data_IF_477100498053
#
_entry.id   IF_477100498053
#
_cell.length_a   1.000
_cell.length_b   1.000
_cell.length_c   1.000
_cell.angle_alpha   90.00
_cell.angle_beta   90.00
_cell.angle_gamma   90.00
#
_symmetry.space_group_name_H-M   'P 1'
#
loop_
_entity.id
_entity.type
_entity.pdbx_description
1 polymer ?
#
# COMPACT_ATOMS: atom_id res chain seq x y z
N UNK A 1 -6.20 -10.70 8.65
CA UNK A 1 -5.04 -11.01 7.53
C UNK A 1 -6.07 -11.59 6.24
N UNK A 2 -6.60 -10.90 4.69
CA UNK A 2 -6.91 -11.19 4.47
C UNK A 2 -6.53 -10.62 2.96
N UNK A 3 -7.16 -11.04 1.99
CA UNK A 3 -6.29 -10.86 0.32
C UNK A 3 -7.54 -10.18 -0.67
N UNK A 4 -8.18 -9.42 -0.19
CA UNK A 4 -8.83 -8.78 -0.76
C UNK A 4 -9.32 -8.78 -2.11
N UNK A 5 -10.44 -9.80 -2.90
CA UNK A 5 -10.10 -9.96 -4.47
C UNK A 5 -10.36 -8.37 -4.94
N UNK A 6 -11.44 -7.47 -4.71
CA UNK A 6 -12.10 -6.49 -4.94
C UNK A 6 -11.38 -5.37 -5.54
N UNK A 7 -9.75 -5.42 -4.51
CA UNK A 7 -8.51 -4.23 -5.03
C UNK A 7 -7.78 -4.79 -6.49
N UNK A 8 -7.80 -5.90 -6.83
CA UNK A 8 -7.32 -6.51 -7.93
C UNK A 8 -7.56 -6.20 -9.06
N UNK A 9 -7.20 -5.41 -10.14
CA UNK A 9 -7.29 -5.59 -11.20
C UNK A 9 -7.42 -6.71 -12.67
N UNK A 10 -8.14 -7.04 -13.27
CA UNK A 10 -8.17 -8.55 -14.30
C UNK A 10 -6.54 -9.27 -14.57
N UNK A 11 -5.42 -8.50 -14.82
CA UNK A 11 -4.58 -8.41 -15.10
C UNK A 11 -3.36 -8.43 -13.73
N UNK A 12 -3.72 -8.83 -12.59
CA UNK A 12 -2.66 -8.05 -11.69
C UNK A 12 -2.89 -9.88 -10.60
N UNK A 13 -1.85 -9.43 -10.06
CA UNK A 13 -0.95 -10.94 -9.26
C UNK A 13 -2.08 -11.63 -7.95
N UNK A 14 -3.64 -11.44 -7.95
CA UNK A 14 -4.53 -12.17 -7.46
C UNK A 14 -4.22 -13.74 -7.00
N UNK A 15 -4.23 -14.85 -8.16
CA UNK A 15 -3.90 -15.59 -7.98
C UNK A 15 -2.43 -15.77 -7.70
N UNK A 16 -1.31 -15.46 -7.67
CA UNK A 16 -0.33 -15.83 -7.27
C UNK A 16 0.31 -15.00 -6.01
N UNK A 17 -0.82 -14.22 -5.61
CA UNK A 17 -0.48 -13.40 -4.02
C UNK A 17 0.13 -14.58 -3.26
N UNK A 18 1.45 -14.06 -2.72
CA UNK A 18 1.82 -14.94 -1.59
C UNK A 18 0.59 -15.72 -0.27
N UNK A 19 0.03 -16.14 -0.22
CA UNK A 19 -0.72 -16.37 1.51
C UNK A 19 0.03 -17.34 2.05
N UNK A 20 0.73 -16.92 3.37
CA UNK A 20 1.49 -17.60 4.14
C UNK A 20 0.93 -17.76 5.30
N UNK A 21 -0.93 -17.73 5.57
CA UNK A 21 -1.38 -17.60 6.91
C UNK A 21 -0.40 -18.33 8.19
N UNK A 22 -0.22 -19.50 8.06
CA UNK A 22 0.23 -20.41 9.50
C UNK A 22 1.86 -19.67 9.79
N UNK A 23 3.08 -19.15 8.76
CA UNK A 23 4.06 -18.13 9.17
C UNK A 23 3.55 -16.69 9.93
N UNK A 24 2.45 -16.48 9.22
CA UNK A 24 1.69 -15.03 9.75
C UNK A 24 1.35 -14.75 11.24
N UNK A 25 0.59 -16.28 11.29
CA UNK A 25 0.10 -16.52 12.66
C UNK A 25 1.23 -16.13 13.69
N UNK A 26 2.08 -17.51 13.32
CA UNK A 26 3.19 -17.46 14.17
C UNK A 26 4.17 -16.43 14.86
N UNK A 27 4.25 -15.25 13.56
CA UNK A 27 5.09 -14.05 13.76
C UNK A 27 3.92 -13.28 14.16
N UNK A 28 2.60 -12.85 14.12
CA UNK A 28 2.34 -12.29 15.19
C UNK A 28 1.79 -12.87 16.73
N UNK A 29 2.08 -14.24 16.80
CA UNK A 29 1.48 -14.91 17.96
C UNK A 29 3.54 -14.20 18.97
N UNK A 30 4.36 -14.25 18.40
CA UNK A 30 5.74 -14.09 19.18
C UNK A 30 5.58 -12.51 19.40
N UNK A 31 4.77 -11.45 18.88
CA UNK A 31 4.76 -10.21 19.50
C UNK A 31 3.52 -9.75 20.14
N UNK A 32 2.80 -10.53 20.94
CA UNK A 32 1.72 -10.61 21.80
C UNK A 32 0.57 -9.75 20.75
N UNK A 33 -0.06 -10.06 19.84
CA UNK A 33 -1.24 -9.95 18.79
C UNK A 33 -2.28 -10.90 20.22
N UNK A 34 -2.76 -10.12 20.53
CA UNK A 34 -4.02 -10.56 21.16
C UNK A 34 -5.31 -11.42 19.82
N UNK A 35 -5.28 -11.50 18.67
CA UNK A 35 -5.94 -11.59 18.24
C UNK A 35 -6.03 -11.31 16.38
N UNK A 36 -6.29 -12.46 15.43
CA UNK A 36 -6.61 -12.03 13.77
C UNK A 36 -7.50 -12.80 13.22
N UNK A 37 -7.69 -11.17 12.66
CA UNK A 37 -9.38 -11.61 12.25
C UNK A 37 -8.51 -12.15 10.36
N UNK A 38 -9.34 -13.19 10.24
CA UNK A 38 -9.02 -13.92 8.87
C UNK A 38 -10.32 -14.37 8.03
N UNK A 39 -11.19 -13.44 7.64
CA UNK A 39 -12.42 -14.34 7.51
C UNK A 39 -12.41 -14.60 5.88
N UNK A 40 -13.05 -15.18 5.35
CA UNK A 40 -13.14 -15.82 4.35
C UNK A 40 -13.92 -15.07 3.19
N UNK A 41 -13.98 -15.11 1.80
CA UNK A 41 -14.10 -13.97 0.81
C UNK A 41 -15.68 -14.01 1.00
N UNK A 42 -16.73 -14.86 1.09
CA UNK A 42 -18.02 -15.05 1.47
C UNK A 42 -18.22 -14.10 2.57
N UNK A 43 -17.93 -14.25 3.66
CA UNK A 43 -18.14 -13.58 4.70
C UNK A 43 -17.77 -11.82 4.42
N UNK A 44 -16.54 -11.34 4.00
CA UNK A 44 -16.21 -10.45 3.38
C UNK A 44 -17.22 -9.60 2.32
N UNK A 45 -17.86 -10.47 1.02
CA UNK A 45 -18.63 -10.31 0.29
C UNK A 45 -19.74 -11.14 -0.03
N UNK A 46 -20.93 -10.84 0.84
CA UNK A 46 -21.76 -11.86 0.54
C UNK A 46 -22.41 -11.75 -0.82
N UNK A 47 -23.12 -12.82 -1.35
CA UNK A 47 -23.62 -12.55 -3.08
C UNK A 47 -25.12 -12.00 -2.71
N UNK A 48 -25.14 -10.36 -3.96
CA UNK A 48 -26.07 -9.55 -3.80
C UNK A 48 -25.55 -8.15 -3.21
N UNK A 49 -24.23 -8.41 -2.77
CA UNK A 49 -23.64 -6.82 -2.13
C UNK A 49 -23.73 -5.57 -3.07
N UNK A 50 -24.67 -4.90 -2.90
CA UNK A 50 -24.33 -3.56 -3.74
C UNK A 50 -23.65 -1.86 -3.75
N UNK A 51 -22.97 -2.68 -2.33
CA UNK A 51 -22.55 -1.41 -1.42
C UNK A 51 -21.04 -1.52 -1.79
N UNK A 52 -20.62 0.19 -2.14
CA UNK A 52 -19.59 0.44 -2.45
C UNK A 52 -19.22 1.68 -1.68
N UNK A 53 -17.59 1.51 -0.95
CA UNK A 53 -17.26 3.02 -0.72
C UNK A 53 -16.16 3.50 -1.79
N UNK A 54 -16.29 5.22 -2.11
CA UNK A 54 -15.40 5.81 -3.01
C UNK A 54 -15.07 7.17 -2.84
N UNK A 55 -13.79 7.57 -2.67
CA UNK A 55 -13.22 8.72 -2.23
C UNK A 55 -12.89 9.38 -3.33
N UNK A 56 -13.37 10.14 -4.19
CA UNK A 56 -13.13 11.19 -5.58
C UNK A 56 -12.10 11.80 -5.80
N UNK A 57 -11.67 11.93 -6.69
CA UNK A 57 -10.64 13.05 -7.21
C UNK A 57 -9.05 12.55 -6.65
N UNK A 58 -8.77 12.10 -5.39
CA UNK A 58 -7.72 11.42 -5.30
C UNK A 58 -7.36 10.01 -5.73
N UNK A 59 -8.35 9.46 -6.30
CA UNK A 59 -8.04 8.72 -7.16
C UNK A 59 -7.30 8.44 -8.81
N UNK A 60 -7.91 10.02 -9.59
CA UNK A 60 -7.70 10.55 -10.55
C UNK A 60 -5.92 10.46 -10.72
N UNK A 61 -5.02 10.02 -9.84
CA UNK A 61 -3.59 10.87 -10.16
C UNK A 61 -2.85 9.30 -9.68
N UNK A 62 -1.28 9.57 -9.77
CA UNK A 62 -0.23 8.20 -9.19
C UNK A 62 -0.72 6.99 -9.65
N UNK A 63 -1.24 5.98 -8.84
CA UNK A 63 -1.33 4.80 -9.10
C UNK A 63 -2.76 4.50 -9.29
N UNK A 64 -3.93 5.55 -9.44
CA UNK A 64 -5.28 5.41 -9.23
C UNK A 64 -5.39 5.17 -11.22
N UNK A 65 -4.65 5.73 -12.24
CA UNK A 65 -4.93 5.79 -13.83
C UNK A 65 -4.53 4.48 -14.02
N UNK A 66 -3.06 3.72 -13.26
CA UNK A 66 -2.87 2.84 -13.74
C UNK A 66 -3.65 1.15 -13.33
N UNK A 67 -4.62 1.74 -11.92
CA UNK A 67 -5.54 0.34 -11.63
C UNK A 67 -7.14 0.91 -11.26
N UNK A 68 -7.25 0.81 -12.37
CA UNK A 68 -8.61 1.24 -12.17
C UNK A 68 -9.56 0.59 -11.99
N UNK A 69 -10.94 0.67 -10.29
CA UNK A 69 -11.33 0.23 -9.55
C UNK A 69 -10.44 -0.13 -7.63
N UNK A 70 -9.22 -0.02 -8.03
CA UNK A 70 -8.29 -0.27 -7.24
C UNK A 70 -8.53 0.25 -5.41
N UNK A 71 -8.51 1.77 -5.88
CA UNK A 71 -8.90 2.13 -4.65
C UNK A 71 -10.46 1.98 -3.93
N UNK A 72 -11.48 1.99 -4.96
CA UNK A 72 -12.47 1.47 -4.73
C UNK A 72 -12.68 -0.05 -3.90
N UNK A 73 -12.13 -0.46 -4.26
CA UNK A 73 -12.04 -2.12 -3.49
C UNK A 73 -11.45 -2.11 -1.94
N UNK A 74 -10.01 -1.05 -2.03
CA UNK A 74 -9.54 -0.79 -1.01
C UNK A 74 -10.34 0.02 -0.02
N UNK A 75 -10.98 1.26 -0.22
CA UNK A 75 -11.94 1.62 0.68
C UNK A 75 -12.97 1.15 1.05
N UNK A 76 -13.52 0.06 0.30
CA UNK A 76 -14.89 -0.73 0.41
C UNK A 76 -14.43 -1.63 1.58
N UNK A 77 -13.19 -2.71 1.52
CA UNK A 77 -12.71 -3.67 2.39
C UNK A 77 -12.12 -2.91 4.12
N UNK A 78 -11.46 -1.81 3.60
CA UNK A 78 -11.21 -0.97 4.88
C UNK A 78 -12.29 -0.37 5.73
N UNK A 79 -13.29 -0.07 4.69
CA UNK A 79 -14.70 0.47 5.77
C UNK A 79 -15.41 -0.67 6.27
N UNK A 80 -15.34 -1.60 5.94
CA UNK A 80 -16.07 -3.37 6.45
C UNK A 80 -15.36 -3.44 7.69
N UNK A 81 -13.61 -3.78 7.44
CA UNK A 81 -12.88 -3.88 8.29
C UNK A 81 -13.06 -3.09 10.12
N UNK A 82 -13.17 -1.52 9.40
CA UNK A 82 -13.49 -0.61 10.05
C UNK A 82 -15.01 -0.72 11.46
N UNK A 83 -15.73 -1.51 10.80
CA UNK A 83 -17.09 -1.80 10.71
C UNK A 83 -17.11 -2.95 11.59
N UNK A 84 -16.58 -4.20 11.03
CA UNK A 84 -16.41 -5.43 12.82
C UNK A 84 -15.45 -4.92 13.25
N UNK A 85 -14.32 -4.63 13.41
CA UNK A 85 -13.37 -4.25 14.60
C UNK A 85 -13.68 -3.10 15.26
N UNK A 86 -14.13 -2.10 14.85
CA UNK A 86 -14.01 -1.06 15.65
C UNK A 86 -13.02 -0.47 16.34
N UNK A 87 -11.98 -0.19 15.74
CA UNK A 87 -10.50 0.15 16.14
C UNK A 87 -10.46 1.54 16.57
N UNK A 88 -10.03 1.72 17.69
CA UNK A 88 -9.72 3.10 18.25
C UNK A 88 -8.53 3.89 17.49
N UNK A 89 -7.65 2.87 16.84
CA UNK A 89 -6.04 3.21 16.12
C UNK A 89 -6.19 2.55 14.92
N UNK A 90 -5.89 3.21 13.91
CA UNK A 90 -5.57 2.10 12.60
C UNK A 90 -4.25 2.49 12.13
N UNK A 91 -3.50 1.52 12.09
CA UNK A 91 -1.66 2.15 11.59
C UNK A 91 -2.17 1.70 10.06
N UNK A 92 -1.07 2.13 9.16
CA UNK A 92 -0.88 2.09 8.36
C UNK A 92 0.65 2.54 7.38
N UNK A 93 1.05 1.56 6.71
CA UNK A 93 2.28 1.90 5.80
C UNK A 93 2.16 3.19 4.68
N UNK A 94 3.29 3.73 5.02
CA UNK A 94 3.79 5.24 4.34
C UNK A 94 4.40 4.81 2.65
N UNK A 95 4.56 3.55 2.79
CA UNK A 95 5.09 2.83 1.39
C UNK A 95 4.23 3.26 0.53
N UNK A 96 2.76 3.10 0.78
CA UNK A 96 1.81 3.16 0.08
C UNK A 96 0.51 4.74 0.23
N UNK A 97 1.77 5.58 0.14
CA UNK A 97 1.07 7.01 0.39
C UNK A 97 -0.28 7.63 0.40
N UNK A 98 -0.05 7.04 -1.28
CA UNK A 98 -1.39 7.45 -1.61
C UNK A 98 -3.03 7.02 -1.37
N UNK A 99 -2.42 5.32 -0.78
CA UNK A 99 -3.54 4.56 -0.35
C UNK A 99 -3.93 5.21 0.92
N UNK A 100 -2.83 5.63 1.68
CA UNK A 100 -2.91 5.97 3.32
C UNK A 100 -3.44 7.66 3.04
N UNK A 101 -3.21 8.48 2.27
CA UNK A 101 -4.16 9.90 2.15
C UNK A 101 -5.93 9.37 1.78
N UNK A 102 -5.86 8.32 1.13
CA UNK A 102 -7.30 8.39 0.72
C UNK A 102 -7.93 7.53 1.76
N UNK A 103 -7.66 6.60 2.54
CA UNK A 103 -8.30 6.06 3.19
C UNK A 103 -8.67 7.37 4.96
N UNK A 104 -7.32 8.26 4.74
CA UNK A 104 -7.38 9.55 5.93
C UNK A 104 -8.74 10.20 5.65
N UNK A 105 -8.87 10.26 4.35
CA UNK A 105 -9.84 11.48 3.84
C UNK A 105 -10.93 10.39 3.83
N UNK A 106 -11.44 9.17 3.79
CA UNK A 106 -12.48 8.35 4.02
C UNK A 106 -12.98 8.32 5.30
N UNK A 107 -12.05 7.97 6.35
CA UNK A 107 -12.05 8.21 7.73
C UNK A 107 -12.74 9.61 8.31
N UNK A 108 -12.17 11.14 7.55
CA UNK A 108 -12.61 11.96 8.01
C UNK A 108 -14.04 12.14 7.23
N UNK A 109 -14.63 11.81 6.30
CA UNK A 109 -15.77 11.90 5.77
C UNK A 109 -17.00 11.14 6.12
N UNK A 110 -16.64 10.30 6.39
CA UNK A 110 -17.55 9.33 7.10
C UNK A 110 -17.55 9.29 8.78
N UNK A 111 -16.91 10.00 9.33
CA UNK A 111 -17.10 10.57 10.64
C UNK A 111 -16.84 9.02 11.59
N UNK A 112 -15.91 7.96 11.38
CA UNK A 112 -15.49 7.03 11.88
C UNK A 112 -14.46 7.12 13.28
N UNK A 113 -14.35 8.25 13.08
CA UNK A 113 -13.79 8.43 14.91
C UNK A 113 -12.39 7.66 15.21
N UNK A 114 -11.79 7.38 14.12
CA UNK A 114 -10.66 6.16 14.18
C UNK A 114 -9.40 7.43 14.05
N UNK A 115 -8.75 7.06 14.71
CA UNK A 115 -6.98 7.84 14.51
C UNK A 115 -6.73 7.34 13.49
N UNK A 116 -5.78 7.66 12.83
CA UNK A 116 -5.08 7.20 11.41
C UNK A 116 -3.31 7.54 11.70
N UNK A 117 -2.54 6.40 11.94
CA UNK A 117 -1.40 6.52 12.00
C UNK A 117 -0.49 6.06 10.53
N UNK A 118 0.55 7.01 10.30
CA UNK A 118 1.35 6.59 9.35
C UNK A 118 2.59 6.16 9.58
N UNK A 119 3.22 4.55 9.46
CA UNK A 119 4.27 4.25 9.94
C UNK A 119 5.40 4.93 8.44
N UNK A 120 6.70 5.29 8.91
CA UNK A 120 7.51 4.99 7.74
C UNK A 120 7.75 3.63 7.30
N UNK A 121 8.31 3.69 5.92
CA UNK A 121 8.57 2.55 5.22
C UNK A 121 9.70 2.11 5.88
N UNK A 122 9.69 0.82 5.73
CA UNK A 122 10.56 0.14 6.40
C UNK A 122 11.39 -0.51 4.94
N UNK A 123 12.71 -0.58 5.08
CA UNK A 123 13.68 -1.22 4.28
C UNK A 123 14.44 -2.16 4.30
N UNK A 124 14.64 -2.32 3.51
CA UNK A 124 15.78 -4.37 3.13
C UNK A 124 16.97 -3.15 3.52
N UNK A 125 17.96 -4.03 4.46
CA UNK A 125 19.71 -3.24 4.18
C UNK A 125 19.99 -2.47 3.24
N UNK A 126 19.80 -2.75 1.75
CA UNK A 126 20.01 -2.31 0.55
C UNK A 126 19.38 -0.82 0.24
N UNK A 127 18.25 -0.70 1.21
CA UNK A 127 17.60 0.50 1.40
C UNK A 127 16.32 0.24 0.15
N UNK A 128 16.28 -1.38 -0.34
CA UNK A 128 14.75 -1.40 -0.95
C UNK A 128 13.98 -1.52 0.06
N UNK A 129 12.43 -0.73 -0.23
CA UNK A 129 11.25 -0.92 0.63
C UNK A 129 11.13 -2.46 0.63
N UNK A 130 10.26 -3.02 1.71
CA UNK A 130 10.30 -4.10 1.96
C UNK A 130 8.74 -4.40 1.62
N UNK A 131 8.65 -5.49 0.90
CA UNK A 131 7.07 -6.20 0.31
C UNK A 131 7.37 -7.38 -0.19
N UNK A 132 5.72 -7.77 0.05
CA UNK A 132 5.74 -8.85 -0.30
C UNK A 132 6.07 -9.31 -1.64
N UNK A 133 5.77 -8.66 -2.46
CA UNK A 133 6.19 -8.74 -3.95
C UNK A 133 7.84 -8.46 -4.60
N UNK A 134 8.45 -8.45 -3.44
CA UNK A 134 9.87 -8.50 -3.52
C UNK A 134 10.32 -10.30 -4.18
N UNK A 135 9.85 -11.08 -3.63
CA UNK A 135 9.79 -12.34 -4.17
C UNK A 135 9.35 -12.89 -5.21
N UNK A 136 8.78 -11.72 -6.34
CA UNK A 136 9.28 -12.25 -7.08
C UNK A 136 10.03 -11.77 -8.56
N UNK A 137 10.95 -11.15 -7.77
CA UNK A 137 11.83 -10.64 -8.60
C UNK A 137 13.05 -11.48 -8.47
N UNK A 138 13.80 -11.86 -9.57
CA UNK A 138 15.02 -12.62 -9.14
C UNK A 138 16.03 -11.74 -9.37
N UNK A 139 17.25 -12.38 -8.94
CA UNK A 139 18.21 -11.98 -8.55
C UNK A 139 19.17 -10.44 -8.94
N UNK A 140 18.70 -10.70 -10.63
CA UNK A 140 19.50 -9.32 -11.59
C UNK A 140 18.43 -8.63 -11.04
N UNK A 141 16.73 -8.31 -10.87
CA UNK A 141 15.94 -7.62 -11.34
C UNK A 141 15.87 -6.95 -9.45
N UNK A 142 16.45 -7.61 -8.36
CA UNK A 142 16.41 -7.71 -7.23
C UNK A 142 17.61 -6.71 -7.19
N UNK A 143 18.90 -6.60 -7.22
CA UNK A 143 19.91 -6.17 -7.65
C UNK A 143 19.66 -4.45 -7.93
N UNK A 144 18.93 -4.40 -9.18
CA UNK A 144 18.30 -3.11 -9.70
C UNK A 144 17.27 -2.50 -8.98
N UNK A 145 16.66 -3.36 -8.06
CA UNK A 145 15.05 -2.59 -7.40
C UNK A 145 15.33 -2.19 -6.50
N UNK A 146 16.96 -1.29 -5.92
CA UNK A 146 16.98 -0.41 -5.39
C UNK A 146 17.23 0.60 -5.75
N UNK A 147 17.50 1.06 -6.95
CA UNK A 147 17.76 2.18 -7.74
C UNK A 147 16.27 3.16 -7.47
N UNK A 148 14.95 2.60 -7.28
CA UNK A 148 13.93 3.32 -7.14
C UNK A 148 13.95 4.10 -5.64
N UNK A 149 14.73 3.29 -4.83
CA UNK A 149 15.27 3.79 -2.96
C UNK A 149 15.97 5.02 -3.63
N UNK A 150 17.00 4.72 -4.50
CA UNK A 150 18.03 5.44 -4.30
C UNK A 150 17.71 7.10 -4.92
N UNK A 151 16.96 7.29 -6.05
CA UNK A 151 16.19 8.08 -6.69
C UNK A 151 15.63 8.89 -5.87
N UNK A 152 14.75 8.13 -4.80
CA UNK A 152 13.93 8.63 -3.96
C UNK A 152 14.93 9.59 -2.77
N UNK A 153 15.50 8.92 -2.57
CA UNK A 153 16.94 9.46 -1.57
C UNK A 153 17.63 11.06 -2.41
N UNK A 154 17.76 10.86 -3.38
CA UNK A 154 18.29 11.55 -4.34
C UNK A 154 17.05 12.72 -4.29
N UNK A 155 15.77 12.76 -4.64
CA UNK A 155 15.01 13.83 -4.97
C UNK A 155 14.74 14.59 -2.85
N UNK A 156 14.53 13.50 -2.32
CA UNK A 156 14.73 14.25 -0.82
C UNK A 156 15.91 14.86 -0.69
N UNK A 157 17.11 14.73 -0.65
CA UNK A 157 18.30 15.07 -0.78
C UNK A 157 17.78 16.75 -1.07
N UNK A 158 17.44 17.06 -2.65
CA UNK A 158 17.42 18.38 -3.33
C UNK A 158 16.79 18.80 -2.38
N UNK A 159 15.72 18.35 -2.57
CA UNK A 159 14.19 19.53 -1.63
C UNK A 159 15.08 19.70 -0.40
N UNK A 160 15.56 18.81 0.52
CA UNK A 160 16.14 19.37 1.98
C UNK A 160 17.46 20.45 1.49
N UNK A 161 18.00 20.29 0.63
CA UNK A 161 19.37 21.42 0.39
C UNK A 161 18.38 22.16 -0.39
N UNK A 162 17.04 22.63 -0.88
CA UNK A 162 16.61 23.76 -0.70
C UNK A 162 15.86 23.85 -2.57
N UNK A 163 16.01 22.81 -2.91
CA UNK A 163 15.10 23.05 -4.35
C UNK A 163 14.03 23.10 -3.95
N UNK A 164 13.34 24.03 -5.02
CA UNK A 164 11.74 24.20 -5.05
C UNK A 164 10.91 23.80 -5.98
N UNK A 165 11.95 23.99 -7.19
CA UNK A 165 11.36 23.26 -8.61
C UNK A 165 11.14 21.66 -8.79
N UNK A 166 10.24 21.15 -8.81
CA UNK A 166 9.53 19.56 -8.77
C UNK A 166 10.21 19.42 -9.83
N UNK A 167 10.52 19.74 -11.13
CA UNK A 167 10.69 19.01 -12.25
C UNK A 167 12.41 19.28 -12.23
N UNK A 168 12.97 20.01 -11.63
CA UNK A 168 14.10 19.74 -11.24
C UNK A 168 14.87 18.52 -10.26
N UNK A 169 13.74 18.08 -9.37
CA UNK A 169 13.68 17.27 -8.45
C UNK A 169 13.03 15.95 -9.89
N UNK A 170 12.23 15.63 -10.36
CA UNK A 170 11.61 14.94 -11.15
C UNK A 170 13.18 14.27 -11.98
N UNK A 171 13.73 15.08 -12.57
CA UNK A 171 14.84 15.06 -14.06
C UNK A 171 15.61 14.18 -13.19
N UNK A 172 16.08 14.56 -12.24
CA UNK A 172 17.48 13.93 -11.23
C UNK A 172 16.83 12.80 -10.83
N UNK A 173 15.83 12.56 -10.23
CA UNK A 173 15.56 11.38 -10.06
C UNK A 173 15.24 9.73 -11.39
N UNK A 174 14.63 10.67 -12.67
CA UNK A 174 14.56 9.82 -13.76
C UNK A 174 16.27 9.43 -14.19
N UNK A 175 17.01 10.43 -14.00
CA UNK A 175 17.99 10.03 -14.68
C UNK A 175 19.12 8.87 -13.75
N UNK A 176 18.59 8.85 -12.36
CA UNK A 176 19.35 7.66 -11.56
C UNK A 176 18.39 6.42 -12.19
N UNK A 177 16.93 6.53 -12.09
CA UNK A 177 16.64 5.42 -12.50
C UNK A 177 16.64 4.67 -14.18
N UNK A 178 17.22 5.47 -15.39
CA UNK A 178 17.39 5.02 -16.55
C UNK A 178 19.06 4.70 -16.48
N UNK A 179 19.90 5.35 -15.58
CA UNK A 179 21.10 4.51 -15.15
C UNK A 179 20.97 3.06 -14.77
N UNK A 180 20.00 2.51 -14.44
CA UNK A 180 20.24 1.15 -14.05
C UNK A 180 19.45 0.19 -15.21
N UNK A 181 19.26 0.47 -16.60
CA UNK A 181 19.09 0.04 -17.95
C UNK A 181 16.86 -0.45 -17.34
N UNK A 182 16.48 0.49 -16.87
CA UNK A 182 14.86 0.50 -16.81
C UNK A 182 14.90 1.63 -18.01
#
# INVERSE_FOLDING_TARGET
>A
IFVNPTQFGPNEDFSRYPRTLEADLAALSERGVSGVFTPSVGEMYPPNDQTWVRVEGLDTHLCGPFRPGHFQGVTTVVARLFLACRPHVAVFGLKDAQQFLILRRMVRDLHFGIEMVGMATVREPDGLAMSSRNRYLNEVDRKKASVISKAVFLGRGLIAGGEQDPATVENAMREVMESAGG
#
